data_IF_265529730847
#
_entry.id   IF_265529730847
#
_cell.length_a   1.000
_cell.length_b   1.000
_cell.length_c   1.000
_cell.angle_alpha   90.00
_cell.angle_beta   90.00
_cell.angle_gamma   90.00
#
_symmetry.space_group_name_H-M   'P 1'
#
loop_
_entity.id
_entity.type
_entity.pdbx_description
1 polymer ?
#
# COMPACT_ATOMS: atom_id res chain seq x y z
N UNK A 1 43.95 61.41 29.03
CA UNK A 1 43.92 61.46 27.71
C UNK A 1 43.24 59.94 27.16
N UNK A 2 42.11 59.68 26.27
CA UNK A 2 41.37 58.61 25.51
C UNK A 2 42.72 57.43 25.34
N UNK A 3 42.30 56.17 25.55
CA UNK A 3 42.34 55.08 25.05
C UNK A 3 41.42 54.03 25.42
N UNK A 4 40.13 54.19 24.95
CA UNK A 4 39.12 52.73 25.23
C UNK A 4 39.77 51.40 24.38
N UNK A 5 39.76 50.40 25.23
CA UNK A 5 40.02 49.26 24.79
C UNK A 5 38.87 48.75 24.52
N UNK A 6 38.88 48.72 23.22
CA UNK A 6 37.53 47.95 22.27
C UNK A 6 38.15 46.12 21.77
N UNK A 7 38.36 45.09 21.89
CA UNK A 7 38.22 44.28 21.46
C UNK A 7 37.24 43.78 21.73
N UNK A 8 35.99 43.66 20.68
CA UNK A 8 35.07 42.61 20.29
C UNK A 8 35.00 41.28 20.29
N UNK A 9 35.08 40.66 20.99
CA UNK A 9 35.17 39.05 20.75
C UNK A 9 33.81 38.83 19.71
N UNK A 10 33.45 38.57 18.62
CA UNK A 10 32.65 37.78 18.35
C UNK A 10 32.04 36.44 19.19
N UNK A 11 30.39 37.01 19.26
CA UNK A 11 30.48 35.58 19.65
C UNK A 11 29.99 34.83 18.38
N UNK A 12 30.54 33.64 18.44
CA UNK A 12 30.42 32.72 17.15
C UNK A 12 28.82 32.28 17.69
N UNK A 13 27.65 32.07 16.64
CA UNK A 13 26.29 31.98 16.94
C UNK A 13 26.85 30.37 16.20
N UNK A 14 26.97 29.46 17.93
CA UNK A 14 27.21 27.73 16.64
C UNK A 14 26.17 27.61 15.99
N UNK A 15 25.96 27.26 15.08
CA UNK A 15 24.28 27.04 14.36
C UNK A 15 24.35 25.49 14.67
N UNK A 16 23.23 25.57 15.51
CA UNK A 16 22.20 24.44 15.82
C UNK A 16 22.14 24.02 14.58
N UNK A 17 22.54 22.77 14.16
CA UNK A 17 22.51 21.54 13.43
C UNK A 17 21.20 20.62 13.93
N UNK A 18 19.78 21.13 13.22
CA UNK A 18 18.87 20.37 13.45
C UNK A 18 18.68 19.21 13.11
N UNK A 19 19.53 18.25 14.09
CA UNK A 19 18.80 16.88 13.50
C UNK A 19 17.90 16.75 12.90
N UNK A 20 18.26 16.58 11.61
CA UNK A 20 17.28 15.83 10.96
C UNK A 20 16.86 14.90 11.32
N UNK A 21 15.69 14.32 12.37
CA UNK A 21 15.29 13.15 13.05
C UNK A 21 14.47 12.48 11.65
N UNK A 22 15.38 11.16 11.15
CA UNK A 22 14.25 10.57 10.01
C UNK A 22 12.97 10.18 11.29
N UNK A 23 12.16 10.78 10.45
CA UNK A 23 10.39 10.54 11.02
C UNK A 23 10.27 8.86 10.46
N UNK A 24 10.52 8.07 11.15
CA UNK A 24 10.07 6.46 10.96
C UNK A 24 9.15 6.93 10.25
N UNK A 25 8.82 6.69 8.85
CA UNK A 25 7.79 6.12 8.13
C UNK A 25 6.83 5.16 8.78
N UNK A 26 5.89 5.57 8.56
CA UNK A 26 5.01 4.65 9.00
C UNK A 26 5.10 2.99 7.95
N UNK A 27 5.52 1.67 8.78
CA UNK A 27 5.51 0.72 8.32
C UNK A 27 4.34 -0.23 8.48
N UNK A 28 3.02 0.36 7.97
CA UNK A 28 1.72 -0.52 7.81
C UNK A 28 2.07 -2.49 7.39
N UNK A 29 1.79 -2.74 7.99
CA UNK A 29 1.47 -4.60 7.54
C UNK A 29 0.59 -4.81 7.32
N UNK A 30 0.79 -5.22 6.19
CA UNK A 30 -0.66 -5.60 5.08
C UNK A 30 -0.22 -7.70 4.86
N UNK A 31 -1.10 -7.59 4.19
CA UNK A 31 -1.17 -9.22 3.34
C UNK A 31 -1.83 -9.17 2.18
N UNK A 32 -1.35 -10.19 0.76
CA UNK A 32 -1.71 -10.63 0.06
C UNK A 32 -2.87 -11.93 0.33
N UNK A 33 -4.06 -11.71 -0.69
CA UNK A 33 -4.87 -13.10 -0.20
C UNK A 33 -5.64 -13.05 -1.71
N UNK A 34 -5.71 -14.04 -2.27
CA UNK A 34 -6.91 -14.79 -3.64
C UNK A 34 -7.37 -15.45 -2.93
N UNK A 35 -8.09 -16.80 -3.74
CA UNK A 35 -9.06 -18.20 -3.57
C UNK A 35 -8.25 -18.73 -3.18
N UNK A 36 -6.87 -19.36 -2.83
CA UNK A 36 -6.26 -19.83 -2.16
C UNK A 36 -6.31 -19.97 -0.31
N UNK A 37 -6.77 -18.94 -0.29
CA UNK A 37 -7.31 -18.61 1.59
C UNK A 37 -8.72 -18.63 1.23
N UNK A 38 -9.38 -19.55 1.39
CA UNK A 38 -10.88 -19.49 1.44
C UNK A 38 -11.30 -18.82 3.33
N UNK A 39 -11.90 -18.33 3.38
CA UNK A 39 -12.92 -18.69 5.13
C UNK A 39 -12.27 -17.53 5.95
N UNK A 40 -11.39 -16.45 5.53
CA UNK A 40 -10.59 -15.89 6.21
C UNK A 40 -11.21 -14.96 7.19
N UNK A 41 -10.54 -15.21 9.01
CA UNK A 41 -10.72 -14.47 9.30
C UNK A 41 -10.59 -13.01 9.92
N UNK A 42 -11.11 -12.08 9.32
CA UNK A 42 -10.53 -10.84 8.91
C UNK A 42 -10.93 -9.96 10.85
N UNK A 43 -11.30 -10.49 11.63
CA UNK A 43 -11.16 -10.36 12.68
C UNK A 43 -9.59 -10.67 13.94
N UNK A 44 -9.47 -11.48 12.83
CA UNK A 44 -8.16 -12.08 13.88
C UNK A 44 -6.80 -11.40 13.05
N UNK A 45 -7.19 -11.52 11.18
CA UNK A 45 -6.38 -10.36 10.85
C UNK A 45 -5.87 -9.04 11.37
N UNK A 46 -7.31 -8.32 11.62
CA UNK A 46 -6.67 -6.77 12.40
C UNK A 46 -6.51 -6.71 13.79
N UNK A 47 -6.77 -7.96 14.20
CA UNK A 47 -5.78 -8.18 15.63
C UNK A 47 -4.35 -8.09 15.49
N UNK A 48 -3.88 -9.05 14.86
CA UNK A 48 -2.89 -9.23 14.72
C UNK A 48 -1.51 -7.90 13.68
N UNK A 49 -2.49 -6.65 14.17
CA UNK A 49 -2.08 -5.62 13.17
C UNK A 49 -1.35 -5.40 12.25
N UNK A 50 -2.76 -6.17 10.95
CA UNK A 50 -2.59 -5.89 9.45
C UNK A 50 -3.31 -4.73 9.39
N UNK A 51 -2.68 -3.84 8.49
CA UNK A 51 -3.29 -2.63 8.18
C UNK A 51 -3.81 -2.29 7.05
N UNK A 52 -3.58 -3.35 6.14
CA UNK A 52 -4.11 -2.79 4.74
C UNK A 52 -3.78 -4.45 4.02
N UNK A 53 -5.06 -4.88 2.92
CA UNK A 53 -4.74 -5.87 2.37
C UNK A 53 -5.24 -5.81 0.73
N UNK A 54 -4.17 -6.87 -0.13
CA UNK A 54 -4.46 -7.05 -1.50
C UNK A 54 -5.11 -7.99 -1.88
N UNK A 55 -6.22 -8.18 -2.45
CA UNK A 55 -7.01 -9.43 -3.01
C UNK A 55 -7.25 -9.49 -4.23
N UNK A 56 -6.93 -10.74 -4.62
CA UNK A 56 -6.61 -11.08 -6.32
C UNK A 56 -8.44 -11.40 -6.43
N UNK A 57 -8.57 -9.92 -7.71
CA UNK A 57 -10.11 -10.08 -8.15
C UNK A 57 -9.83 -10.77 -9.63
N UNK A 58 -9.00 -10.97 -10.37
CA UNK A 58 -8.98 -11.29 -12.04
C UNK A 58 -7.71 -11.71 -12.27
N UNK A 59 -7.17 -12.66 -13.00
CA UNK A 59 -6.68 -12.98 -13.93
C UNK A 59 -6.67 -13.04 -15.60
N UNK A 60 -5.91 -12.63 -15.84
CA UNK A 60 -5.65 -12.85 -17.29
C UNK A 60 -7.51 -12.40 -18.22
N UNK A 61 -7.91 -12.71 -18.99
CA UNK A 61 -9.19 -12.61 -19.69
C UNK A 61 -10.61 -13.02 -19.53
N UNK A 62 -10.62 -13.89 -17.99
CA UNK A 62 -11.14 -14.77 -18.29
C UNK A 62 -11.59 -15.23 -17.39
N UNK A 63 -11.14 -15.40 -15.84
CA UNK A 63 -11.06 -15.51 -14.66
C UNK A 63 -11.44 -14.42 -13.66
N UNK A 64 -12.41 -14.65 -12.70
CA UNK A 64 -12.55 -13.65 -11.70
C UNK A 64 -12.65 -14.80 -10.13
N UNK A 65 -12.06 -13.97 -9.24
CA UNK A 65 -12.06 -14.80 -8.11
C UNK A 65 -12.96 -15.80 -7.29
N UNK A 66 -13.51 -16.03 -7.05
CA UNK A 66 -15.22 -16.47 -6.23
C UNK A 66 -14.79 -15.75 -5.03
N UNK A 67 -13.86 -16.05 -4.19
CA UNK A 67 -13.70 -15.09 -3.22
C UNK A 67 -13.36 -13.37 -2.92
N UNK A 68 -13.66 -12.72 -4.31
CA UNK A 68 -13.08 -11.73 -4.14
C UNK A 68 -14.32 -10.98 -3.49
N UNK A 69 -15.05 -11.14 -3.27
CA UNK A 69 -16.05 -9.84 -2.79
C UNK A 69 -16.48 -10.67 -1.61
N UNK A 70 -16.35 -12.00 -1.08
CA UNK A 70 -16.68 -12.26 0.60
C UNK A 70 -15.07 -11.53 1.02
N UNK A 71 -13.81 -11.70 0.44
CA UNK A 71 -12.80 -10.72 1.30
C UNK A 71 -13.25 -9.19 1.33
N UNK A 72 -13.22 -8.92 -0.21
CA UNK A 72 -13.33 -7.37 0.11
C UNK A 72 -14.29 -6.78 1.32
N UNK A 73 -15.28 -7.14 1.54
CA UNK A 73 -15.72 -7.19 2.20
C UNK A 73 -16.04 -7.67 3.85
N UNK A 74 -15.18 -8.61 3.92
CA UNK A 74 -14.80 -9.01 5.11
C UNK A 74 -13.50 -8.19 5.80
N UNK A 75 -12.77 -7.67 5.06
CA UNK A 75 -12.07 -6.71 5.11
C UNK A 75 -12.53 -5.41 5.54
N UNK A 76 -13.52 -4.89 4.45
CA UNK A 76 -14.17 -3.54 4.85
C UNK A 76 -14.48 -3.39 5.94
N UNK A 77 -15.43 -4.75 6.27
CA UNK A 77 -16.82 -4.50 7.91
C UNK A 77 -15.35 -4.76 9.13
N UNK A 78 -13.77 -4.94 8.93
CA UNK A 78 -12.46 -4.90 9.70
C UNK A 78 -11.90 -3.86 10.05
N UNK A 79 -12.43 -2.29 9.11
CA UNK A 79 -11.60 -1.32 9.37
C UNK A 79 -9.79 -1.79 8.88
N UNK A 80 -9.87 -2.67 7.55
CA UNK A 80 -8.35 -2.64 6.73
C UNK A 80 -8.57 -2.55 5.39
N UNK A 81 -7.67 -1.27 5.44
CA UNK A 81 -7.58 -0.82 3.92
C UNK A 81 -7.39 -2.07 2.88
N UNK A 82 -8.48 -1.81 1.87
CA UNK A 82 -7.98 -2.89 0.72
C UNK A 82 -7.61 -2.53 -0.59
N UNK A 83 -7.39 -3.18 -1.74
CA UNK A 83 -7.38 -3.11 -3.04
C UNK A 83 -7.44 -4.55 -3.60
N UNK A 84 -7.97 -4.09 -4.71
CA UNK A 84 -7.88 -5.76 -5.97
C UNK A 84 -6.92 -5.44 -6.77
N UNK A 85 -6.08 -6.92 -6.83
CA UNK A 85 -5.32 -6.89 -8.15
C UNK A 85 -5.63 -7.77 -9.10
N UNK A 86 -4.83 -7.58 -10.35
CA UNK A 86 -5.38 -8.62 -11.31
C UNK A 86 -3.95 -9.44 -12.06
N UNK A 87 -3.94 -10.69 -11.87
CA UNK A 87 -3.19 -11.73 -12.34
C UNK A 87 -2.89 -11.29 -13.84
N UNK A 88 -1.26 -10.92 -14.42
CA UNK A 88 -1.43 -10.54 -15.88
C UNK A 88 -1.01 -11.95 -16.29
N UNK A 89 -1.55 -11.87 -17.54
CA UNK A 89 -1.21 -13.26 -18.44
C UNK A 89 -0.62 -12.60 -19.42
N UNK A 90 0.56 -12.13 -19.87
CA UNK A 90 1.26 -11.09 -20.84
C UNK A 90 1.05 -12.00 -22.39
N UNK A 91 1.35 -13.49 -21.97
CA UNK A 91 0.80 -14.86 -22.96
C UNK A 91 -0.38 -14.81 -23.24
N UNK A 92 -1.19 -14.27 -23.58
CA UNK A 92 -2.50 -13.91 -23.62
C UNK A 92 -3.43 -13.55 -24.30
N UNK A 93 -2.69 -12.27 -23.61
CA UNK A 93 -3.56 -10.56 -24.96
C UNK A 93 -2.75 -9.16 -23.83
N UNK A 94 -3.01 -8.30 -24.55
CA UNK A 94 -2.04 -7.20 -24.27
C UNK A 94 -3.03 -6.48 -22.77
N UNK A 95 -2.07 -5.99 -22.11
CA UNK A 95 -2.36 -5.33 -20.78
C UNK A 95 -3.41 -4.35 -20.65
N UNK A 96 -3.52 -3.98 -21.74
CA UNK A 96 -5.04 -2.76 -21.84
C UNK A 96 -6.68 -3.88 -22.21
N UNK A 97 -6.08 -5.29 -22.79
CA UNK A 97 -7.64 -5.83 -22.62
C UNK A 97 -7.82 -6.27 -21.31
N UNK A 98 -6.63 -7.03 -20.64
CA UNK A 98 -6.22 -7.63 -18.92
C UNK A 98 -7.08 -6.26 -18.27
N UNK A 99 -6.59 -4.63 -18.55
CA UNK A 99 -7.01 -3.76 -17.59
C UNK A 99 -8.15 -3.56 -17.91
N UNK A 100 -9.13 -3.45 -18.71
CA UNK A 100 -10.19 -3.32 -19.11
C UNK A 100 -11.15 -4.25 -18.40
N UNK A 101 -11.02 -5.71 -18.44
CA UNK A 101 -11.75 -6.56 -18.07
C UNK A 101 -11.35 -6.38 -16.45
N UNK A 102 -10.39 -6.09 -15.67
CA UNK A 102 -9.82 -6.04 -14.60
C UNK A 102 -10.97 -4.68 -14.23
N UNK A 103 -11.13 -3.76 -14.49
CA UNK A 103 -12.17 -2.66 -14.18
C UNK A 103 -13.57 -3.01 -14.40
N UNK A 104 -14.36 -4.32 -15.05
CA UNK A 104 -15.51 -4.78 -15.05
C UNK A 104 -15.72 -5.74 -14.53
N UNK A 105 -14.91 -6.24 -13.51
CA UNK A 105 -15.45 -7.52 -12.69
C UNK A 105 -14.59 -7.25 -11.43
N UNK A 106 -13.42 -6.31 -11.04
CA UNK A 106 -13.44 -5.74 -9.63
C UNK A 106 -12.50 -4.54 -9.32
N UNK A 107 -12.36 -3.77 -10.56
CA UNK A 107 -11.58 -2.56 -9.69
C UNK A 107 -13.19 -1.67 -10.26
N UNK A 108 -13.88 -1.54 -9.86
CA UNK A 108 -14.73 -0.35 -9.61
C UNK A 108 -15.43 -0.03 -7.81
N UNK A 109 -14.11 -0.44 -7.07
CA UNK A 109 -15.06 -0.23 -5.66
C UNK A 109 -14.26 0.73 -5.02
N UNK A 110 -15.28 1.71 -4.14
CA UNK A 110 -14.83 3.19 -3.88
C UNK A 110 -13.63 3.77 -2.85
N UNK A 111 -12.49 2.79 -3.03
CA UNK A 111 -11.93 3.05 -2.09
C UNK A 111 -10.11 2.17 -2.63
N UNK A 112 -9.18 2.82 -3.53
CA UNK A 112 -8.12 1.89 -4.01
C UNK A 112 -6.86 2.27 -4.18
N UNK A 113 -6.08 0.58 -3.98
CA UNK A 113 -4.81 0.72 -4.53
C UNK A 113 -4.98 -0.18 -5.28
N UNK A 114 -4.51 -0.10 -6.75
CA UNK A 114 -4.73 -1.20 -7.77
C UNK A 114 -3.13 -1.55 -7.85
N UNK A 115 -2.81 -2.77 -8.12
CA UNK A 115 -1.73 -3.95 -8.18
C UNK A 115 -2.04 -4.57 -9.86
N UNK A 116 -1.24 -4.73 -10.80
CA UNK A 116 -0.83 -5.46 -11.70
C UNK A 116 0.31 -6.63 -11.31
N UNK A 117 -0.02 -7.58 -10.82
CA UNK A 117 0.63 -8.62 -10.61
C UNK A 117 1.16 -9.39 -11.48
N UNK A 118 2.31 -9.27 -12.01
CA UNK A 118 2.97 -11.06 -12.57
C UNK A 118 4.15 -11.60 -11.61
N UNK A 119 4.00 -12.95 -11.89
CA UNK A 119 4.92 -13.34 -11.35
C UNK A 119 5.88 -13.75 -12.97
N UNK A 120 7.10 -13.38 -13.33
CA UNK A 120 7.75 -13.75 -13.82
C UNK A 120 8.47 -15.14 -13.25
N UNK A 121 8.30 -16.21 -13.78
CA UNK A 121 9.35 -17.49 -13.54
C UNK A 121 10.83 -16.60 -14.18
#
# INVERSE_FOLDING_TARGET
MKWLSVISLALASVANADLVTLSKRAAPKGIDVSGWQPGINWATVKANGIEFAFIKATEGTSYTSPEFSNQYIGATNNNIIRGGYHFARPDISSGAVQANYFLAHGGKRYQFIYIVDECTE
#
